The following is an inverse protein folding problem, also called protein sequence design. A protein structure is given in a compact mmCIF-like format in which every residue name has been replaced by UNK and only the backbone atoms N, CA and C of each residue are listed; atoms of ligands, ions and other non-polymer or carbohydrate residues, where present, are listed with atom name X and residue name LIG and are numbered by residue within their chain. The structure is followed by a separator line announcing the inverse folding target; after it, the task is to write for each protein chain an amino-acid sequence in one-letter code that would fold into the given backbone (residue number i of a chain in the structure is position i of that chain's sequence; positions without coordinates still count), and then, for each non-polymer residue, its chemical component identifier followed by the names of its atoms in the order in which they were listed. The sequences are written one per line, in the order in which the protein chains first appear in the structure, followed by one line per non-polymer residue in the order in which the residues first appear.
data_IF_790681674662
#
_entry.id   IF_790681674662
#
_cell.length_a   1.000
_cell.length_b   1.000
_cell.length_c   1.000
_cell.angle_alpha   90.00
_cell.angle_beta   90.00
_cell.angle_gamma   90.00
#
_symmetry.space_group_name_H-M   'P 1'
#
loop_
_entity.id
_entity.type
_entity.pdbx_description
1 polymer ?
#
# COMPACT_ATOMS: atom_id res chain seq x y z
N UNK A 1 31.80 -20.59 17.30
CA UNK A 1 30.88 -21.80 16.47
C UNK A 1 30.21 -20.35 16.10
N UNK A 2 30.36 -20.26 14.57
CA UNK A 2 29.32 -19.58 13.77
C UNK A 2 27.71 -20.19 13.83
N UNK A 3 27.23 -19.48 14.64
CA UNK A 3 25.60 -19.36 14.47
C UNK A 3 25.17 -19.36 12.75
N UNK A 4 24.43 -20.79 12.67
CA UNK A 4 23.92 -20.71 11.36
C UNK A 4 23.03 -20.03 11.44
N UNK A 5 22.61 -19.13 10.14
CA UNK A 5 21.77 -18.09 9.39
C UNK A 5 20.49 -19.25 9.65
N UNK A 6 19.56 -19.18 9.64
CA UNK A 6 18.08 -19.52 9.00
C UNK A 6 17.59 -19.21 7.39
N UNK A 7 17.73 -19.90 6.71
CA UNK A 7 16.56 -19.83 5.47
C UNK A 7 15.66 -18.88 5.34
N UNK A 8 15.24 -18.56 4.01
CA UNK A 8 14.12 -17.46 4.43
C UNK A 8 12.60 -17.88 4.17
N UNK A 9 12.70 -19.43 3.61
CA UNK A 9 11.63 -20.54 3.59
C UNK A 9 11.08 -21.20 5.05
N UNK A 10 12.70 -21.68 5.79
CA UNK A 10 12.49 -21.65 7.03
C UNK A 10 11.74 -20.52 7.95
N UNK A 11 12.13 -19.37 7.69
CA UNK A 11 11.31 -18.29 9.01
C UNK A 11 10.22 -18.30 8.62
N UNK A 12 9.59 -18.30 6.80
CA UNK A 12 8.42 -18.13 7.02
C UNK A 12 7.31 -19.69 7.48
N UNK A 13 7.62 -20.49 7.63
CA UNK A 13 7.27 -21.87 7.79
C UNK A 13 7.10 -21.67 9.28
N UNK A 14 8.29 -20.86 10.34
CA UNK A 14 7.93 -21.11 11.52
C UNK A 14 7.49 -20.05 11.86
N UNK A 15 7.22 -18.68 11.18
CA UNK A 15 5.91 -17.58 11.48
C UNK A 15 4.61 -18.31 10.88
N UNK A 16 3.99 -19.06 9.68
CA UNK A 16 3.17 -19.83 10.10
C UNK A 16 2.95 -20.71 11.35
N UNK A 17 3.87 -21.48 11.82
CA UNK A 17 3.42 -22.35 12.56
C UNK A 17 2.73 -21.62 14.17
N UNK A 18 3.88 -20.70 14.02
CA UNK A 18 3.77 -19.54 15.41
C UNK A 18 2.52 -19.11 15.31
N UNK A 19 1.81 -18.47 14.21
CA UNK A 19 1.01 -17.74 13.88
C UNK A 19 -1.18 -18.45 14.36
N UNK A 20 -0.06 -19.80 14.21
CA UNK A 20 -2.11 -21.32 14.42
C UNK A 20 -1.53 -21.32 16.03
N UNK A 21 -0.62 -21.75 16.80
CA UNK A 21 -0.48 -21.57 18.17
C UNK A 21 -1.51 -20.44 18.83
N UNK A 22 -2.16 -21.42 19.34
CA UNK A 22 -3.14 -20.54 20.76
C UNK A 22 -2.32 -19.99 21.80
N UNK A 23 -1.76 -18.66 22.09
CA UNK A 23 -0.56 -18.25 22.98
C UNK A 23 -1.92 -18.17 24.39
N UNK A 24 -0.59 -18.80 25.58
CA UNK A 24 -1.12 -18.75 26.80
C UNK A 24 -0.86 -18.07 27.51
N UNK A 25 1.02 -17.10 27.40
CA UNK A 25 1.10 -15.73 28.11
C UNK A 25 0.83 -14.55 27.07
N UNK A 26 0.85 -13.47 28.06
CA UNK A 26 1.45 -11.81 27.11
C UNK A 26 2.60 -12.39 26.07
N UNK A 27 3.50 -12.94 26.37
CA UNK A 27 4.99 -12.79 25.66
C UNK A 27 4.40 -13.49 24.24
N UNK A 28 4.08 -14.33 24.33
CA UNK A 28 3.82 -15.35 23.37
C UNK A 28 2.80 -15.14 22.73
N UNK A 29 1.71 -13.84 22.97
CA UNK A 29 0.70 -13.55 22.65
C UNK A 29 1.54 -12.18 21.29
N UNK A 30 2.20 -11.48 22.04
CA UNK A 30 2.77 -10.60 21.26
C UNK A 30 3.84 -11.38 20.08
N UNK A 31 4.47 -12.52 20.34
CA UNK A 31 5.40 -12.94 19.34
C UNK A 31 3.93 -13.88 18.37
N UNK A 32 3.08 -14.02 18.43
CA UNK A 32 2.21 -14.51 17.83
C UNK A 32 1.77 -13.30 16.50
N UNK A 33 1.39 -12.02 17.30
CA UNK A 33 0.82 -10.79 16.50
C UNK A 33 2.16 -10.41 15.67
N UNK A 34 3.45 -10.29 16.14
CA UNK A 34 4.54 -10.12 15.40
C UNK A 34 4.86 -10.73 14.28
N UNK A 35 4.39 -12.50 14.18
CA UNK A 35 4.22 -13.10 13.17
C UNK A 35 3.65 -13.39 12.27
N UNK A 36 2.16 -12.90 12.72
CA UNK A 36 0.78 -12.47 11.68
C UNK A 36 1.47 -11.10 11.32
N UNK A 37 1.77 -10.45 11.32
CA UNK A 37 2.27 -8.92 10.85
C UNK A 37 2.84 -9.35 9.93
N UNK A 38 4.02 -10.12 9.86
CA UNK A 38 5.25 -10.67 8.91
C UNK A 38 4.33 -11.21 7.94
N UNK A 39 3.62 -12.18 8.19
CA UNK A 39 2.96 -12.76 7.36
C UNK A 39 2.32 -12.26 6.28
N UNK A 40 1.16 -10.82 6.64
CA UNK A 40 0.06 -9.95 6.45
C UNK A 40 0.92 -9.20 5.48
N UNK A 41 2.17 -8.74 5.64
CA UNK A 41 3.21 -7.58 4.88
C UNK A 41 3.99 -8.39 3.80
N UNK A 42 3.86 -9.87 3.91
CA UNK A 42 4.75 -10.64 2.65
C UNK A 42 3.21 -10.82 1.69
N UNK A 43 2.01 -10.99 2.25
CA UNK A 43 0.96 -11.18 1.12
C UNK A 43 0.67 -9.64 0.77
N UNK A 44 0.46 -8.34 1.28
CA UNK A 44 0.23 -7.04 0.99
C UNK A 44 1.38 -7.32 -0.40
N UNK A 45 2.70 -7.09 -0.01
CA UNK A 45 3.63 -7.60 -0.56
C UNK A 45 3.60 -7.91 -2.39
N UNK A 46 3.46 -9.15 -1.86
CA UNK A 46 2.66 -10.25 -3.35
C UNK A 46 1.51 -9.42 -4.41
N UNK A 47 0.49 -9.19 -2.81
CA UNK A 47 -0.68 -8.21 -4.02
C UNK A 47 -0.10 -7.20 -4.91
N UNK A 48 0.73 -6.14 -3.91
CA UNK A 48 1.47 -5.20 -4.67
C UNK A 48 1.86 -5.23 -6.30
N UNK A 49 2.56 -6.66 -5.96
CA UNK A 49 3.17 -6.56 -7.67
C UNK A 49 2.18 -7.19 -8.54
N UNK A 50 1.47 -7.67 -7.97
CA UNK A 50 0.09 -8.45 -9.02
C UNK A 50 -0.97 -7.45 -9.42
N UNK A 51 -1.18 -6.06 -8.30
CA UNK A 51 -2.26 -5.16 -8.68
C UNK A 51 -1.49 -3.69 -9.39
N UNK A 52 -2.10 -3.15 -9.94
CA UNK A 52 -2.08 -2.55 -11.05
C UNK A 52 -1.58 -1.26 -9.75
N UNK A 53 -0.81 -0.02 -9.99
CA UNK A 53 -0.07 0.97 -8.67
C UNK A 53 -1.82 1.74 -8.45
N UNK A 54 -1.38 2.14 -7.17
CA UNK A 54 -2.40 3.00 -6.59
C UNK A 54 -3.14 4.45 -7.43
N UNK A 55 -3.75 4.30 -7.90
CA UNK A 55 -4.66 5.71 -8.48
C UNK A 55 -3.70 7.10 -8.43
N UNK A 56 -3.63 7.28 -6.65
CA UNK A 56 -2.56 8.45 -6.82
C UNK A 56 -1.02 8.25 -7.66
N UNK A 57 -0.49 6.99 -7.85
CA UNK A 57 0.42 6.94 -8.35
C UNK A 57 0.41 6.84 -9.81
N UNK A 58 -0.59 6.71 -10.71
CA UNK A 58 -0.60 6.73 -11.99
C UNK A 58 -1.10 7.82 -12.26
N UNK A 59 -1.64 8.56 -11.40
CA UNK A 59 -2.19 10.12 -11.67
C UNK A 59 -0.42 10.52 -11.61
N UNK A 60 0.04 10.65 -11.02
CA UNK A 60 1.11 11.09 -10.54
C UNK A 60 1.84 11.18 -12.12
N UNK A 61 2.50 9.76 -12.46
CA UNK A 61 3.19 9.25 -13.74
C UNK A 61 2.21 10.25 -15.09
N UNK A 62 0.64 10.22 -14.96
CA UNK A 62 -0.38 10.60 -16.17
C UNK A 62 0.71 12.23 -16.49
N UNK A 63 1.04 12.79 -15.06
CA UNK A 63 0.77 14.51 -14.61
C UNK A 63 2.97 14.02 -15.23
N UNK A 64 3.64 13.72 -14.42
CA UNK A 64 4.78 13.13 -15.24
C UNK A 64 5.01 13.37 -17.02
N UNK A 65 4.03 12.44 -17.57
CA UNK A 65 4.19 12.49 -18.75
C UNK A 65 3.85 13.50 -19.56
N UNK A 66 3.06 14.34 -19.34
CA UNK A 66 2.19 15.60 -19.27
C UNK A 66 0.75 15.04 -20.20
N UNK A 67 0.65 14.27 -19.89
CA UNK A 67 -1.12 13.73 -20.08
C UNK A 67 -1.71 14.69 -19.16
N UNK A 68 -1.98 14.85 -18.23
CA UNK A 68 -2.99 15.81 -17.46
C UNK A 68 -1.80 17.53 -17.73
N UNK A 69 -2.66 18.22 -18.00
CA UNK A 69 -2.87 19.19 -18.78
C UNK A 69 -2.37 19.92 -17.12
N UNK A 70 -1.45 20.54 -16.92
CA UNK A 70 -0.81 21.10 -15.41
C UNK A 70 -2.01 22.00 -15.41
N UNK A 71 -2.18 22.46 -13.88
CA UNK A 71 -3.47 23.12 -13.19
C UNK A 71 -2.75 24.45 -13.45
N UNK A 72 -3.83 24.91 -14.83
CA UNK A 72 -3.94 26.56 -14.89
C UNK A 72 -4.21 26.97 -14.30
N UNK A 73 -4.72 28.36 -13.37
CA UNK A 73 -5.27 28.93 -12.47
C UNK A 73 -6.38 29.47 -13.72
N UNK A 74 -5.81 30.26 -15.02
CA UNK A 74 -6.60 31.14 -15.85
C UNK A 74 -7.41 30.08 -16.36
N UNK A 75 -7.48 28.78 -17.03
CA UNK A 75 -8.09 27.91 -17.14
C UNK A 75 -9.24 27.41 -16.45
N UNK A 76 -8.91 27.38 -15.17
CA UNK A 76 -10.06 27.03 -13.81
C UNK A 76 -10.89 28.29 -13.61
N UNK A 77 -10.70 29.55 -13.96
CA UNK A 77 -10.88 30.47 -13.65
C UNK A 77 -12.15 30.84 -14.88
N UNK A 78 -11.98 30.23 -16.33
CA UNK A 78 -13.04 30.33 -17.21
C UNK A 78 -13.84 29.34 -17.47
N UNK A 79 -13.67 28.11 -16.51
CA UNK A 79 -14.36 26.95 -16.61
C UNK A 79 -15.44 27.54 -15.48
N UNK A 80 -15.11 27.98 -14.56
CA UNK A 80 -16.14 28.47 -13.46
C UNK A 80 -17.30 29.59 -13.47
N UNK A 81 -15.96 30.73 -14.22
CA UNK A 81 -17.19 31.83 -14.73
C UNK A 81 -18.46 31.36 -15.66
N UNK A 82 -17.66 29.97 -16.33
CA UNK A 82 -18.78 29.32 -17.75
C UNK A 82 -19.91 29.20 -16.77
N UNK A 83 -19.62 28.53 -16.05
CA UNK A 83 -20.46 27.78 -14.87
C UNK A 83 -21.46 28.75 -14.41
N UNK A 84 -20.63 29.84 -13.54
CA UNK A 84 -21.68 31.08 -12.96
C UNK A 84 -22.47 31.31 -14.28
N UNK A 85 -22.37 32.00 -15.32
CA UNK A 85 -23.07 32.30 -16.79
C UNK A 85 -24.25 31.90 -16.76
N UNK A 86 -24.17 30.60 -16.90
CA UNK A 86 -25.57 29.92 -16.90
C UNK A 86 -26.96 29.90 -16.10
N UNK A 87 -27.25 30.44 -14.73
CA UNK A 87 -27.78 31.08 -13.69
C UNK A 87 -28.16 32.23 -13.42
N UNK A 88 -27.84 32.77 -14.57
CA UNK A 88 -28.39 34.78 -14.79
C UNK A 88 -28.88 34.65 -16.20
N UNK A 89 -30.51 34.32 -15.79
CA UNK A 89 -31.50 34.50 -17.11
C UNK A 89 -32.28 35.76 -16.09
#
# INVERSE_FOLDING_TARGET
MKKKKLSEKQKNKIDEEIANITPKNRTEAKIQLAAKLRIEKRKRSKERRNSPPPIEVLNAMRFEQGMVPSFDIARVEITTKKWRGKGAN
#
